data_IF_418182930192
#
_entry.id   IF_418182930192
#
_cell.length_a   1.000
_cell.length_b   1.000
_cell.length_c   1.000
_cell.angle_alpha   90.00
_cell.angle_beta   90.00
_cell.angle_gamma   90.00
#
_symmetry.space_group_name_H-M   'P 1'
#
loop_
_entity.id
_entity.type
_entity.pdbx_description
1 polymer ?
#
# COMPACT_ATOMS: atom_id res chain seq x y z
N UNK A 1 12.74 5.78 -24.01
CA UNK A 1 14.19 6.29 -23.70
C UNK A 1 13.92 6.83 -22.45
N UNK A 2 13.11 7.65 -21.80
CA UNK A 2 12.77 8.54 -20.69
C UNK A 2 12.48 7.08 -19.04
N UNK A 3 11.31 6.08 -19.64
CA UNK A 3 11.41 5.02 -18.62
C UNK A 3 12.40 4.37 -18.25
N UNK A 4 13.05 4.17 -19.23
CA UNK A 4 14.38 3.01 -18.59
C UNK A 4 15.47 3.85 -18.33
N UNK A 5 15.77 5.14 -18.99
CA UNK A 5 16.76 5.56 -18.27
C UNK A 5 16.17 6.15 -16.69
N UNK A 6 15.32 6.31 -16.11
CA UNK A 6 14.54 6.45 -14.93
C UNK A 6 14.54 5.07 -13.74
N UNK A 7 14.46 4.03 -14.78
CA UNK A 7 14.18 2.63 -14.08
C UNK A 7 15.68 2.33 -13.66
N UNK A 8 16.75 2.61 -14.38
CA UNK A 8 18.11 2.16 -14.01
C UNK A 8 18.57 3.22 -13.51
N UNK A 9 18.13 4.62 -13.10
CA UNK A 9 18.14 5.65 -12.09
C UNK A 9 17.70 5.20 -10.49
N UNK A 10 16.54 4.60 -10.64
CA UNK A 10 16.50 4.23 -9.10
C UNK A 10 16.94 2.88 -8.60
N UNK A 11 17.60 2.66 -9.49
CA UNK A 11 18.69 0.96 -9.28
C UNK A 11 19.49 1.38 -8.82
N UNK A 12 20.26 1.92 -9.87
CA UNK A 12 21.84 2.88 -9.75
C UNK A 12 21.90 3.17 -8.01
N UNK A 13 21.05 4.45 -8.10
CA UNK A 13 21.25 5.05 -6.80
C UNK A 13 20.95 4.58 -5.49
N UNK A 14 19.47 3.39 -5.71
CA UNK A 14 19.11 2.97 -4.61
C UNK A 14 20.49 2.04 -4.09
N UNK A 15 21.05 0.98 -5.07
CA UNK A 15 22.12 -0.14 -4.60
C UNK A 15 23.46 1.20 -3.88
N UNK A 16 23.22 2.24 -4.89
CA UNK A 16 24.44 2.86 -3.59
C UNK A 16 24.03 3.30 -2.69
N UNK A 17 22.99 4.05 -2.19
CA UNK A 17 22.31 4.25 -1.01
C UNK A 17 22.39 3.25 0.28
N UNK A 18 22.48 1.73 -0.23
CA UNK A 18 22.02 0.44 0.38
C UNK A 18 23.62 0.49 0.79
N UNK A 19 24.47 0.08 0.15
CA UNK A 19 25.82 -0.60 0.13
C UNK A 19 26.86 0.33 0.39
N UNK A 20 26.93 1.37 -0.25
CA UNK A 20 28.02 2.45 -0.50
C UNK A 20 28.05 3.83 0.33
N UNK A 21 26.57 4.23 1.03
CA UNK A 21 26.35 5.43 1.26
C UNK A 21 26.95 5.53 2.67
N UNK A 22 27.37 4.96 3.50
CA UNK A 22 28.18 4.88 4.80
C UNK A 22 29.74 5.54 4.79
N UNK A 23 30.22 4.77 3.51
CA UNK A 23 31.98 5.10 3.23
C UNK A 23 31.29 6.33 2.54
N UNK A 24 30.85 6.80 1.68
CA UNK A 24 30.75 8.01 1.71
C UNK A 24 30.79 9.29 1.97
N UNK A 25 29.39 8.54 2.85
CA UNK A 25 29.01 10.07 4.01
C UNK A 25 30.85 10.12 5.11
N UNK A 26 31.60 8.93 5.10
CA UNK A 26 32.63 9.28 6.02
C UNK A 26 33.79 9.60 5.15
N UNK A 27 33.96 9.73 4.17
CA UNK A 27 34.79 10.20 2.93
C UNK A 27 34.53 11.97 2.71
N UNK A 28 32.85 12.30 2.90
CA UNK A 28 32.68 13.46 3.26
C UNK A 28 33.08 14.21 4.36
N UNK A 29 32.79 13.42 5.45
CA UNK A 29 33.61 14.26 7.14
C UNK A 29 35.01 14.17 7.03
N UNK A 30 35.83 13.12 6.14
CA UNK A 30 37.15 13.50 6.67
C UNK A 30 37.75 14.77 5.45
N UNK A 31 36.28 15.50 4.55
CA UNK A 31 36.79 16.81 3.94
C UNK A 31 36.33 17.91 4.69
N UNK A 32 35.61 17.87 5.42
CA UNK A 32 34.70 18.59 5.66
C UNK A 32 34.45 19.23 7.39
N UNK A 33 35.12 17.95 8.12
CA UNK A 33 34.89 17.72 9.08
C UNK A 33 33.89 18.16 10.45
N UNK A 34 32.68 17.49 9.62
CA UNK A 34 31.13 17.80 9.81
C UNK A 34 30.93 16.49 10.93
N UNK A 35 31.13 16.61 11.74
CA UNK A 35 30.62 15.35 13.04
C UNK A 35 29.05 14.55 12.59
N UNK A 36 27.84 15.07 11.98
CA UNK A 36 27.29 14.72 11.61
C UNK A 36 26.94 13.89 10.39
N UNK A 37 28.01 13.95 9.63
CA UNK A 37 28.09 12.87 8.50
C UNK A 37 28.77 11.60 8.46
N UNK A 38 29.68 11.77 9.81
CA UNK A 38 30.04 10.53 10.85
C UNK A 38 28.76 9.96 11.31
N UNK A 39 28.25 10.64 12.31
CA UNK A 39 27.24 9.87 13.11
C UNK A 39 25.82 9.49 11.59
N UNK A 40 25.93 9.92 11.13
CA UNK A 40 24.69 9.48 10.06
C UNK A 40 25.00 8.41 9.15
N UNK A 41 26.98 8.21 9.09
CA UNK A 41 27.30 6.95 8.24
C UNK A 41 27.52 6.38 8.94
N UNK A 42 27.11 6.35 10.06
CA UNK A 42 27.51 4.99 11.48
C UNK A 42 26.63 4.41 11.62
N UNK A 43 25.29 5.24 12.02
CA UNK A 43 23.07 4.95 11.80
C UNK A 43 22.75 5.33 10.51
N UNK A 44 23.63 4.54 9.63
CA UNK A 44 23.07 4.31 8.30
C UNK A 44 21.80 4.05 8.04
N UNK A 45 20.93 3.74 9.05
CA UNK A 45 19.26 3.06 9.04
C UNK A 45 18.69 4.44 7.39
N UNK A 46 18.63 5.11 7.39
CA UNK A 46 17.60 6.38 7.34
C UNK A 46 18.20 6.22 5.21
N UNK A 47 19.42 6.34 4.78
CA UNK A 47 19.68 6.43 3.58
C UNK A 47 19.99 4.57 2.91
N UNK A 48 20.20 3.88 4.08
CA UNK A 48 19.47 2.48 3.56
C UNK A 48 18.09 2.23 3.33
N UNK A 49 17.43 2.80 3.68
CA UNK A 49 15.72 2.77 4.10
C UNK A 49 15.43 3.36 3.19
N UNK A 50 15.52 4.73 2.08
CA UNK A 50 15.38 5.10 1.39
C UNK A 50 15.53 4.64 0.22
N UNK A 51 16.89 3.72 0.35
CA UNK A 51 18.18 2.74 -1.17
C UNK A 51 16.64 2.36 -1.23
N UNK A 52 16.49 1.32 0.03
CA UNK A 52 15.12 0.43 -0.22
C UNK A 52 13.69 1.15 -0.68
N UNK A 53 13.31 1.83 -0.58
CA UNK A 53 12.12 2.46 -1.25
C UNK A 53 13.01 2.85 -2.87
N UNK A 54 14.10 3.41 -3.05
CA UNK A 54 13.95 3.67 -4.41
C UNK A 54 14.27 2.71 -5.36
N UNK A 55 14.69 1.51 -4.86
CA UNK A 55 14.18 0.27 -5.84
C UNK A 55 13.00 -0.27 -5.75
N UNK A 56 12.68 -0.12 -5.07
CA UNK A 56 11.22 -0.84 -5.09
C UNK A 56 10.20 0.15 -6.10
N UNK A 57 10.41 1.15 -6.31
CA UNK A 57 9.86 2.30 -7.45
C UNK A 57 10.62 2.07 -8.48
N UNK A 58 11.57 1.34 -8.55
CA UNK A 58 12.63 1.13 -9.79
C UNK A 58 11.80 -0.16 -10.32
N UNK A 59 11.49 -1.02 -9.17
CA UNK A 59 11.08 -2.69 -9.95
C UNK A 59 9.42 -2.31 -10.18
N UNK A 60 8.52 -1.15 -9.21
CA UNK A 60 7.27 -0.96 -9.48
C UNK A 60 7.13 -0.47 -11.04
N UNK A 61 7.66 0.56 -10.96
CA UNK A 61 8.03 1.18 -12.49
C UNK A 61 8.41 0.18 -13.55
N UNK A 62 8.88 -0.30 -13.61
CA UNK A 62 9.56 -1.75 -14.32
C UNK A 62 7.96 -2.63 -14.82
N UNK A 63 7.31 -2.97 -13.57
CA UNK A 63 6.30 -3.77 -13.46
C UNK A 63 4.45 -2.81 -13.97
N UNK A 64 4.89 -1.00 -14.27
CA UNK A 64 3.76 -0.64 -14.29
C UNK A 64 3.43 -0.79 -15.74
N UNK A 65 3.39 -1.52 -16.77
CA UNK A 65 2.91 -2.20 -17.35
C UNK A 65 1.63 -3.07 -17.06
N UNK A 66 1.96 -4.14 -16.08
CA UNK A 66 1.01 -4.68 -15.09
C UNK A 66 -0.33 -4.35 -14.42
N UNK A 67 0.47 -3.23 -13.40
CA UNK A 67 -0.22 -2.45 -12.45
C UNK A 67 -0.93 -0.97 -13.22
N UNK A 68 -0.74 -0.73 -14.17
CA UNK A 68 -1.97 0.39 -14.89
C UNK A 68 -2.87 -0.70 -15.60
N UNK A 69 -2.90 -1.80 -15.41
CA UNK A 69 -3.77 -3.15 -15.68
C UNK A 69 -5.17 -2.22 -15.00
N UNK A 70 -6.19 -2.08 -15.38
CA UNK A 70 -7.65 -1.06 -14.98
C UNK A 70 -8.25 -1.48 -13.64
N UNK A 71 -8.37 -2.90 -13.33
CA UNK A 71 -8.68 -3.79 -12.29
C UNK A 71 -7.73 -3.45 -11.25
N UNK A 72 -6.23 -3.41 -11.38
CA UNK A 72 -5.13 -3.03 -10.11
C UNK A 72 -5.22 -1.78 -9.29
N UNK A 73 -5.01 -0.47 -10.55
CA UNK A 73 -5.79 0.82 -10.54
C UNK A 73 -6.96 0.92 -9.77
N UNK A 74 -7.89 0.46 -10.00
CA UNK A 74 -9.38 0.23 -9.66
C UNK A 74 -9.07 -0.39 -8.00
N UNK A 75 -8.31 -1.53 -7.91
CA UNK A 75 -8.53 -1.64 -6.14
C UNK A 75 -8.02 -1.24 -5.37
N UNK A 76 -6.56 -0.40 -5.72
CA UNK A 76 -6.17 0.87 -4.91
C UNK A 76 -6.76 2.26 -4.67
N UNK A 77 -7.36 2.44 -5.64
CA UNK A 77 -8.13 3.50 -5.28
C UNK A 77 -9.30 3.26 -4.57
N UNK A 78 -9.71 1.72 -4.32
CA UNK A 78 -10.84 1.67 -3.32
C UNK A 78 -10.21 1.40 -1.90
N UNK A 79 -8.67 0.81 -1.99
CA UNK A 79 -8.04 0.48 -0.17
C UNK A 79 -9.35 0.91 0.62
N UNK A 80 -9.52 2.28 1.21
CA UNK A 80 -10.39 2.45 2.35
C UNK A 80 -11.89 1.42 2.30
N UNK A 81 -11.94 1.30 1.25
CA UNK A 81 -13.80 0.90 1.11
C UNK A 81 -13.14 -0.61 1.21
N UNK A 82 -12.20 -1.04 0.71
CA UNK A 82 -12.09 -2.74 0.83
C UNK A 82 -11.33 -2.89 2.80
N UNK A 83 -10.65 -1.62 2.93
CA UNK A 83 -10.33 -2.05 4.61
C UNK A 83 -11.74 -2.36 5.52
N UNK A 84 -12.43 -1.36 5.15
CA UNK A 84 -14.01 -1.20 6.04
C UNK A 84 -14.96 -2.67 5.84
N UNK A 85 -14.64 -3.09 4.74
CA UNK A 85 -15.64 -3.86 4.37
C UNK A 85 -15.01 -5.32 4.94
N UNK A 86 -14.14 -5.54 4.60
CA UNK A 86 -12.92 -6.82 5.12
C UNK A 86 -13.24 -6.27 6.80
N UNK A 87 -13.26 -5.32 7.50
CA UNK A 87 -13.51 -5.52 9.16
C UNK A 87 -14.85 -5.67 9.45
N UNK A 88 -15.86 -5.17 9.15
CA UNK A 88 -17.32 -5.53 9.42
C UNK A 88 -17.29 -7.08 8.93
N UNK A 89 -16.69 -7.50 7.32
CA UNK A 89 -16.97 -9.09 7.67
C UNK A 89 -16.44 -10.13 8.04
N UNK A 90 -15.16 -9.48 8.82
CA UNK A 90 -14.18 -10.77 9.29
C UNK A 90 -13.92 -10.61 10.39
N UNK A 91 -13.84 -8.99 11.39
CA UNK A 91 -14.39 -9.01 12.48
C UNK A 91 -15.92 -8.83 13.07
N UNK A 92 -16.74 -8.43 12.17
CA UNK A 92 -18.35 -7.93 12.52
C UNK A 92 -18.32 -6.60 13.25
N UNK A 93 -17.24 -5.43 13.17
CA UNK A 93 -17.18 -4.65 13.70
C UNK A 93 -18.11 -3.72 13.95
N UNK A 94 -19.39 -3.97 13.17
CA UNK A 94 -21.07 -2.81 13.31
C UNK A 94 -22.10 -3.83 13.76
N UNK A 95 -22.13 -5.16 13.85
CA UNK A 95 -22.80 -6.26 14.05
C UNK A 95 -22.34 -7.13 15.42
N UNK A 96 -21.54 -6.92 15.52
CA UNK A 96 -20.49 -7.59 16.71
C UNK A 96 -20.84 -9.28 16.64
N UNK A 97 -21.00 -9.80 15.41
CA UNK A 97 -20.76 -11.03 14.81
C UNK A 97 -20.38 -10.77 13.49
N UNK A 98 -18.52 -11.12 13.36
CA UNK A 98 -18.25 -11.32 12.37
C UNK A 98 -17.73 -12.96 12.08
N UNK A 99 -16.98 -13.26 10.76
CA UNK A 99 -16.49 -14.85 10.46
C UNK A 99 -15.44 -15.25 11.18
N UNK A 100 -14.49 -14.75 12.17
CA UNK A 100 -13.74 -14.93 12.86
C UNK A 100 -14.57 -15.54 14.03
N UNK A 101 -15.82 -15.43 14.72
CA UNK A 101 -16.05 -16.03 15.80
C UNK A 101 -16.59 -17.08 15.86
N UNK A 102 -16.83 -17.27 14.52
CA UNK A 102 -17.20 -18.84 14.25
C UNK A 102 -16.01 -19.78 13.29
N UNK A 103 -15.19 -19.50 13.09
CA UNK A 103 -14.27 -19.89 12.05
C UNK A 103 -12.79 -20.12 13.08
N UNK A 104 -12.91 -19.30 13.96
CA UNK A 104 -11.37 -18.83 14.76
C UNK A 104 -10.74 -20.60 14.74
N UNK A 105 -9.49 -20.32 14.68
CA UNK A 105 -9.29 -22.13 15.15
C UNK A 105 -9.18 -23.07 14.73
N UNK A 106 -10.43 -22.71 14.08
CA UNK A 106 -11.47 -24.59 13.66
C UNK A 106 -11.22 -25.09 11.84
N UNK A 107 -10.03 -24.22 11.38
CA UNK A 107 -10.10 -24.65 10.15
C UNK A 107 -8.67 -24.84 9.75
N UNK A 108 -8.98 -25.85 8.62
CA UNK A 108 -7.69 -27.02 8.37
C UNK A 108 -7.00 -25.82 7.71
N UNK A 109 -5.58 -26.25 7.51
CA UNK A 109 -4.76 -25.36 6.75
C UNK A 109 -5.56 -25.09 5.04
N UNK A 110 -5.82 -26.44 4.43
CA UNK A 110 -6.43 -26.07 3.05
C UNK A 110 -7.49 -25.22 3.11
N UNK A 111 -8.32 -25.40 4.01
CA UNK A 111 -9.51 -24.52 4.04
C UNK A 111 -9.43 -23.19 4.47
N UNK A 112 -8.61 -22.80 4.98
CA UNK A 112 -7.83 -21.21 6.18
C UNK A 112 -7.60 -20.62 4.16
N UNK A 113 -6.65 -21.40 3.60
CA UNK A 113 -6.65 -21.21 2.18
C UNK A 113 -7.26 -20.65 1.47
N UNK A 114 -8.26 -21.43 0.82
CA UNK A 114 -9.15 -21.66 -0.30
C UNK A 114 -10.33 -20.46 0.58
N UNK A 115 -10.53 -20.19 1.85
CA UNK A 115 -11.37 -19.23 2.75
C UNK A 115 -11.08 -17.87 2.45
N UNK A 116 -9.66 -17.90 2.97
CA UNK A 116 -8.60 -16.43 2.35
C UNK A 116 -8.82 -16.12 1.07
N UNK A 117 -8.40 -16.85 -0.02
CA UNK A 117 -9.11 -16.39 -1.17
C UNK A 117 -10.20 -15.86 -1.99
N UNK A 118 -11.11 -16.68 -1.18
CA UNK A 118 -13.11 -16.50 -1.83
C UNK A 118 -12.64 -15.36 -0.97
N UNK A 119 -12.61 -15.19 0.35
CA UNK A 119 -12.78 -14.03 1.14
C UNK A 119 -12.24 -12.60 0.59
N UNK A 120 -10.72 -13.01 -0.16
CA UNK A 120 -10.47 -11.10 -0.66
C UNK A 120 -11.09 -11.00 -2.31
N UNK A 121 -11.28 -12.20 -2.77
CA UNK A 121 -12.47 -12.04 -4.15
C UNK A 121 -13.43 -11.27 -3.85
N UNK A 122 -14.32 -11.71 -2.34
CA UNK A 122 -15.77 -11.50 -2.28
C UNK A 122 -15.69 -9.77 -1.71
N UNK A 123 -14.78 -9.17 -1.24
CA UNK A 123 -14.64 -8.24 -0.57
C UNK A 123 -13.93 -7.32 -1.70
N UNK A 124 -13.19 -7.41 -2.72
CA UNK A 124 -12.71 -6.96 -3.24
C UNK A 124 -13.92 -6.64 -4.60
N UNK A 125 -14.87 -7.44 -5.02
CA UNK A 125 -15.88 -7.02 -5.88
C UNK A 125 -16.71 -6.72 -4.76
N UNK A 126 -17.19 -6.39 -3.52
CA UNK A 126 -18.11 -6.06 -2.89
C UNK A 126 -17.82 -4.52 -3.03
N UNK A 127 -16.38 -4.47 -2.78
CA UNK A 127 -16.43 -2.58 -2.59
C UNK A 127 -16.14 -1.74 -4.07
N UNK A 128 -16.25 -2.92 -5.20
CA UNK A 128 -16.66 -2.40 -6.38
C UNK A 128 -17.77 -1.73 -6.87
N UNK A 129 -19.06 -2.44 -6.19
CA UNK A 129 -20.17 -2.37 -6.11
C UNK A 129 -20.03 -1.64 -5.42
N UNK A 130 -20.43 -1.46 -4.29
CA UNK A 130 -20.81 -0.51 -3.28
C UNK A 130 -20.06 0.86 -3.35
N UNK A 131 -18.45 1.19 -3.81
CA UNK A 131 -18.05 2.87 -4.55
C UNK A 131 -19.27 3.66 -5.39
N UNK A 132 -19.90 2.49 -6.25
CA UNK A 132 -21.00 3.04 -7.21
C UNK A 132 -22.20 3.27 -6.19
N UNK A 133 -22.58 2.32 -5.23
CA UNK A 133 -23.65 3.54 -4.71
C UNK A 133 -23.81 4.85 -4.05
N UNK A 134 -22.51 4.80 -3.54
CA UNK A 134 -21.90 6.30 -3.05
C UNK A 134 -22.68 7.79 -3.46
N UNK A 135 -22.72 7.38 -4.95
CA UNK A 135 -23.39 8.74 -5.43
C UNK A 135 -24.50 8.83 -5.86
N UNK A 136 -25.10 7.14 -5.30
CA UNK A 136 -26.53 7.02 -5.08
C UNK A 136 -27.24 7.48 -3.86
N UNK A 137 -26.49 7.49 -2.68
CA UNK A 137 -26.79 7.38 -1.19
C UNK A 137 -26.43 8.83 -1.14
N UNK A 138 -25.16 9.34 -1.80
CA UNK A 138 -24.92 11.09 -1.54
C UNK A 138 -26.34 12.10 -1.92
N UNK A 139 -26.48 11.09 -3.70
CA UNK A 139 -27.71 12.35 -4.02
C UNK A 139 -29.11 11.76 -3.41
N UNK A 140 -29.26 10.88 -2.61
CA UNK A 140 -30.73 10.65 -1.50
C UNK A 140 -30.45 11.77 -0.49
N UNK A 141 -29.35 11.28 0.23
CA UNK A 141 -28.88 12.64 1.11
C UNK A 141 -29.07 14.06 1.11
N UNK A 142 -28.90 14.35 -0.10
CA UNK A 142 -28.75 15.72 -1.02
C UNK A 142 -30.44 15.80 -0.99
N UNK A 143 -30.96 14.86 -1.42
CA UNK A 143 -32.24 15.62 -1.94
C UNK A 143 -32.92 15.31 -0.51
N UNK A 144 -32.86 14.56 0.23
CA UNK A 144 -33.31 14.64 1.85
C UNK A 144 -33.15 16.05 2.44
N UNK A 145 -31.88 16.67 2.32
CA UNK A 145 -31.49 17.87 3.30
C UNK A 145 -32.12 18.96 2.05
N UNK A 146 -32.10 18.46 1.23
CA UNK A 146 -32.82 19.92 0.07
C UNK A 146 -34.90 19.79 0.58
N UNK A 147 -34.74 18.68 0.85
CA UNK A 147 -36.38 18.45 0.93
C UNK A 147 -37.12 19.15 2.40
N UNK A 148 -35.71 18.87 3.56
CA UNK A 148 -36.01 19.87 4.78
C UNK A 148 -35.20 21.30 4.92
N UNK A 149 -34.57 21.74 3.88
CA UNK A 149 -34.65 23.10 4.08
C UNK A 149 -35.50 24.11 2.95
N UNK A 150 -36.85 23.83 2.80
CA UNK A 150 -38.07 23.86 2.84
C UNK A 150 -39.56 24.35 3.29
#
# INVERSE_FOLDING_TARGET
LFKVFTITTFFLIGYFLIYHSSWFLKELYYLTDIELLFLSADYNYLFTRLGNVLVLFGVFYSFEHFLKQSLIARIGEKTLSIYVIHFIILFGSFTGVGLKRFYNASLNPTEAIIGALMFIVVVSLISFYYARTNHFVYNLARKLVERFKK
#
